data_IF_550106788474
#
_entry.id   IF_550106788474
#
_cell.length_a   1.000
_cell.length_b   1.000
_cell.length_c   1.000
_cell.angle_alpha   90.00
_cell.angle_beta   90.00
_cell.angle_gamma   90.00
#
_symmetry.space_group_name_H-M   'P 1'
#
loop_
_entity.id
_entity.type
_entity.pdbx_description
1 polymer ?
#
# COMPACT_ATOMS: atom_id res chain seq x y z
N UNK A 1 5.28 2.50 -12.16
CA UNK A 1 4.03 2.87 -12.06
C UNK A 1 3.76 4.32 -11.79
N UNK A 2 3.17 4.87 -11.92
CA UNK A 2 2.64 6.23 -11.18
C UNK A 2 2.98 5.92 -9.74
N UNK A 3 2.79 7.31 -9.28
CA UNK A 3 2.16 7.65 -7.45
C UNK A 3 1.56 7.26 -7.33
N UNK A 4 0.01 7.93 -8.44
CA UNK A 4 -1.43 7.65 -8.49
C UNK A 4 -1.75 6.37 -8.21
N UNK A 5 -0.71 5.58 -9.36
CA UNK A 5 -1.63 3.95 -9.76
C UNK A 5 -1.01 3.35 -8.64
N UNK A 6 -0.20 3.68 -7.55
CA UNK A 6 0.38 3.14 -6.53
C UNK A 6 -0.41 3.40 -5.43
N UNK A 7 -0.67 4.32 -4.79
CA UNK A 7 -1.92 4.75 -4.14
C UNK A 7 -2.95 4.15 -4.40
N UNK A 8 -3.61 3.84 -5.24
CA UNK A 8 -4.95 3.16 -5.69
C UNK A 8 -4.98 2.24 -5.49
N UNK A 9 -3.87 1.38 -5.22
CA UNK A 9 -3.48 -0.19 -4.87
C UNK A 9 -3.77 0.01 -3.70
N UNK A 10 -2.62 0.88 -2.67
CA UNK A 10 -2.92 0.92 -1.57
C UNK A 10 -4.04 0.96 -0.96
N UNK A 11 -5.21 1.69 -1.96
CA UNK A 11 -6.51 1.66 -1.03
C UNK A 11 -7.40 0.48 -0.89
N UNK A 12 -7.22 0.04 -2.30
CA UNK A 12 -7.99 -1.32 -2.60
C UNK A 12 -7.54 -2.37 -1.51
N UNK A 13 -5.90 -2.31 -1.18
CA UNK A 13 -5.30 -3.09 -0.15
C UNK A 13 -5.91 -2.68 1.24
N UNK A 14 -5.80 -1.43 1.47
CA UNK A 14 -6.40 -1.23 2.78
C UNK A 14 -8.03 -1.70 3.25
N UNK A 15 -8.89 -1.67 1.84
CA UNK A 15 -10.29 -1.94 2.45
C UNK A 15 -9.72 -4.13 2.89
N UNK A 16 -9.02 -4.61 2.75
CA UNK A 16 -8.31 -6.04 2.93
C UNK A 16 -8.77 -6.12 4.14
N UNK A 17 -9.55 -7.37 4.92
CA UNK A 17 -9.78 -7.28 6.18
C UNK A 17 -8.00 -7.35 7.07
N UNK A 18 -7.56 -8.34 6.18
CA UNK A 18 -6.14 -8.10 6.34
C UNK A 18 -5.45 -7.24 7.80
N UNK A 19 -5.55 -5.81 6.97
CA UNK A 19 -5.33 -4.44 7.10
C UNK A 19 -6.23 -3.90 7.66
N UNK A 20 -7.52 -3.92 8.80
CA UNK A 20 -8.74 -3.83 9.10
C UNK A 20 -8.08 -2.94 10.38
N UNK A 21 -7.14 -3.55 10.64
CA UNK A 21 -6.40 -2.65 12.15
C UNK A 21 -5.14 -2.04 11.78
N UNK A 22 -4.24 -2.13 10.30
CA UNK A 22 -3.27 -1.36 10.45
C UNK A 22 -3.55 -0.39 9.27
N UNK A 23 -2.87 1.12 9.48
CA UNK A 23 -3.20 2.28 8.83
C UNK A 23 -1.68 1.55 7.71
N UNK A 24 -2.22 1.29 6.71
CA UNK A 24 -1.04 1.04 5.67
C UNK A 24 -0.71 2.23 4.65
N UNK A 25 -1.67 3.55 4.81
CA UNK A 25 -1.60 4.34 3.68
C UNK A 25 -1.11 5.39 4.54
N UNK A 26 -1.72 5.88 5.63
CA UNK A 26 -0.29 7.13 5.92
C UNK A 26 0.76 7.63 5.47
N UNK A 27 1.46 6.14 6.22
CA UNK A 27 2.85 6.35 5.75
C UNK A 27 3.42 6.97 3.90
N UNK A 28 2.22 6.50 3.46
CA UNK A 28 2.58 6.88 1.73
C UNK A 28 2.32 8.51 1.43
N UNK A 29 2.50 9.15 2.30
CA UNK A 29 2.45 10.67 1.99
C UNK A 29 3.52 11.44 2.29
N UNK A 30 4.69 10.53 2.89
CA UNK A 30 6.23 10.90 3.09
C UNK A 30 6.82 9.81 2.08
N UNK A 31 6.53 8.69 1.96
CA UNK A 31 7.38 7.70 1.00
C UNK A 31 7.73 8.22 -0.59
N UNK A 32 9.06 8.24 -0.64
CA UNK A 32 8.95 8.69 -2.01
C UNK A 32 8.84 7.47 -2.98
N UNK A 33 8.55 7.86 -4.31
CA UNK A 33 8.00 6.60 -5.35
C UNK A 33 8.51 5.66 -5.20
N UNK A 34 9.88 4.82 -5.47
CA UNK A 34 10.64 3.44 -4.90
C UNK A 34 9.91 3.58 -3.74
N UNK A 35 10.20 4.09 -3.19
CA UNK A 35 9.74 3.11 -1.64
C UNK A 35 8.41 3.12 -0.99
N UNK A 36 6.93 3.75 -2.08
CA UNK A 36 5.85 3.46 -2.35
C UNK A 36 5.55 2.34 -3.02
N UNK A 37 6.74 2.10 -4.53
CA UNK A 37 6.62 1.01 -4.81
C UNK A 37 6.90 -0.50 -3.95
N UNK A 38 7.75 -0.16 -3.40
CA UNK A 38 8.38 -1.28 -2.42
C UNK A 38 7.21 -1.48 -1.69
N UNK A 39 6.49 -0.64 -0.95
CA UNK A 39 5.87 -0.45 0.13
C UNK A 39 4.30 -1.44 -0.02
N UNK A 40 3.67 -0.63 -1.33
CA UNK A 40 2.78 -1.52 -1.63
C UNK A 40 2.93 -2.89 -2.29
N UNK A 41 3.97 -3.29 -3.08
CA UNK A 41 4.53 -4.50 -3.10
C UNK A 41 4.66 -5.38 -2.20
N UNK A 42 4.52 -5.01 -0.62
CA UNK A 42 5.45 -5.58 0.65
C UNK A 42 3.55 -6.25 1.11
N UNK A 43 2.81 -5.16 1.10
CA UNK A 43 1.22 -5.17 1.25
C UNK A 43 0.55 -6.41 0.43
N UNK A 44 0.59 -6.30 -0.56
CA UNK A 44 0.38 -6.99 -1.79
C UNK A 44 0.62 -8.38 -1.12
N UNK A 45 1.85 -8.67 -1.38
CA UNK A 45 2.70 -10.08 -0.85
C UNK A 45 1.66 -10.75 0.66
N UNK A 46 1.37 -9.40 1.27
CA UNK A 46 1.10 -9.84 2.60
C UNK A 46 -0.46 -9.79 2.44
N UNK A 47 -1.46 -9.45 1.89
CA UNK A 47 -2.70 -9.99 1.36
C UNK A 47 -2.93 -11.15 0.61
N UNK A 48 -1.84 -11.77 0.21
CA UNK A 48 -2.34 -12.97 -0.57
C UNK A 48 -1.70 -14.32 0.26
N UNK A 49 -1.22 -14.05 1.60
CA UNK A 49 -0.72 -15.12 2.98
C UNK A 49 -2.38 -14.61 3.98
#
# INVERSE_FOLDING_TARGET
MSRATLLQRLDELQAHPKFAKRDIKTVSAILSLEALAQHVKVCEESAAR
#
